data_IF_579167160083
#
_entry.id   IF_579167160083
#
_cell.length_a   1.000
_cell.length_b   1.000
_cell.length_c   1.000
_cell.angle_alpha   90.00
_cell.angle_beta   90.00
_cell.angle_gamma   90.00
#
_symmetry.space_group_name_H-M   'P 1'
#
loop_
_entity.id
_entity.type
_entity.pdbx_description
1 polymer ?
#
# COMPACT_ATOMS: atom_id res chain seq x y z
N UNK A 1 -24.85 9.63 -3.56
CA UNK A 1 -25.60 10.07 -2.59
C UNK A 1 -25.21 10.18 -1.29
N UNK A 2 -26.07 10.69 -0.24
CA UNK A 2 -25.49 10.19 1.30
C UNK A 2 -26.05 8.76 1.71
N UNK A 3 -24.88 8.72 2.66
CA UNK A 3 -24.78 7.17 2.98
C UNK A 3 -26.27 6.97 4.11
N UNK A 4 -26.93 7.97 4.53
CA UNK A 4 -28.16 7.76 4.92
C UNK A 4 -29.41 7.50 3.90
N UNK A 5 -29.33 7.85 2.44
CA UNK A 5 -30.16 7.70 1.43
C UNK A 5 -29.61 5.91 1.04
N UNK A 6 -28.93 5.79 1.15
CA UNK A 6 -28.43 4.24 0.93
C UNK A 6 -29.36 3.15 1.37
N UNK A 7 -30.37 2.52 0.20
CA UNK A 7 -30.94 1.26 0.69
C UNK A 7 -29.66 0.24 1.49
N UNK A 8 -30.59 -0.49 2.43
CA UNK A 8 -29.62 -1.69 3.12
C UNK A 8 -28.01 -0.86 3.15
N UNK A 9 -27.83 0.34 3.69
CA UNK A 9 -26.80 0.97 4.13
C UNK A 9 -26.10 0.02 5.38
N UNK A 10 -24.90 -0.21 5.41
CA UNK A 10 -24.15 -0.83 6.57
C UNK A 10 -23.55 -0.44 7.43
N UNK A 11 -24.26 -1.00 8.81
CA UNK A 11 -24.16 -0.04 9.72
C UNK A 11 -22.95 0.62 10.23
N UNK A 12 -21.77 -0.06 9.66
CA UNK A 12 -20.23 0.41 9.71
C UNK A 12 -20.01 1.73 8.95
N UNK A 13 -20.97 1.57 7.92
CA UNK A 13 -20.72 3.08 6.73
C UNK A 13 -21.77 4.33 7.75
N UNK A 14 -22.88 3.58 8.58
CA UNK A 14 -23.80 4.92 9.24
C UNK A 14 -22.89 5.31 10.17
N UNK A 15 -21.97 4.82 10.77
CA UNK A 15 -21.05 4.81 11.67
C UNK A 15 -20.09 5.51 11.64
N UNK A 16 -19.50 5.49 10.76
CA UNK A 16 -18.84 6.49 9.74
C UNK A 16 -19.07 7.54 10.22
N UNK A 17 -17.72 9.07 10.99
CA UNK A 17 -17.90 9.81 10.62
C UNK A 17 -17.58 10.38 9.77
N UNK A 18 -18.29 10.98 8.70
CA UNK A 18 -18.41 11.49 7.53
C UNK A 18 -19.33 12.99 6.95
N UNK A 19 -18.47 13.56 6.16
CA UNK A 19 -19.34 15.13 6.10
C UNK A 19 -19.25 15.36 4.30
N UNK A 20 -20.60 15.26 3.07
CA UNK A 20 -20.28 15.55 1.92
C UNK A 20 -20.25 14.45 1.57
N UNK A 21 -20.08 12.79 1.75
CA UNK A 21 -20.04 11.78 0.92
C UNK A 21 -20.97 11.64 -0.23
N UNK A 22 -20.46 11.34 -1.13
CA UNK A 22 -21.23 10.62 -2.36
C UNK A 22 -20.92 9.38 -2.58
N UNK A 23 -21.89 8.30 -2.44
CA UNK A 23 -22.12 7.22 -1.97
C UNK A 23 -22.65 6.66 -2.84
N UNK A 24 -22.50 5.32 -3.14
CA UNK A 24 -23.63 4.34 -3.72
C UNK A 24 -22.92 2.90 -3.41
N UNK A 25 -23.85 1.92 -4.55
CA UNK A 25 -23.37 0.35 -4.69
C UNK A 25 -23.21 0.18 -6.58
N UNK A 26 -22.47 -0.84 -6.64
CA UNK A 26 -22.54 -1.45 -7.87
C UNK A 26 -23.69 -2.54 -7.90
N UNK A 27 -23.87 -3.03 -8.82
CA UNK A 27 -24.75 -4.17 -9.63
C UNK A 27 -24.67 -5.37 -8.74
N UNK A 28 -23.27 -5.40 -8.06
CA UNK A 28 -22.78 -6.51 -7.04
C UNK A 28 -22.93 -6.18 -5.32
N UNK A 29 -23.35 -5.05 -5.46
CA UNK A 29 -23.51 -4.43 -4.02
C UNK A 29 -22.03 -4.18 -3.12
N UNK A 30 -21.06 -3.92 -4.18
CA UNK A 30 -19.75 -3.19 -3.70
C UNK A 30 -19.80 -2.18 -3.72
N UNK A 31 -19.53 -1.30 -2.45
CA UNK A 31 -19.68 0.19 -1.93
C UNK A 31 -18.82 0.68 -3.12
N UNK A 32 -19.43 1.53 -3.61
CA UNK A 32 -18.54 2.78 -4.32
C UNK A 32 -18.38 4.48 -3.73
N UNK A 33 -17.27 4.85 -3.45
CA UNK A 33 -17.29 6.08 -2.84
C UNK A 33 -16.43 7.20 -3.64
N UNK A 34 -17.59 8.05 -4.39
CA UNK A 34 -17.00 8.79 -4.87
C UNK A 34 -16.17 10.14 -4.33
N UNK A 35 -16.56 10.60 -3.36
CA UNK A 35 -16.36 11.60 -2.67
C UNK A 35 -16.66 12.14 -1.25
N UNK A 36 -16.45 13.16 -0.75
CA UNK A 36 -16.62 13.86 0.44
C UNK A 36 -15.46 13.74 1.38
N UNK A 37 -15.73 14.45 2.83
CA UNK A 37 -15.19 13.96 3.57
C UNK A 37 -15.17 12.50 4.38
N UNK A 38 -14.53 11.79 4.92
CA UNK A 38 -14.07 10.51 6.17
C UNK A 38 -13.01 11.02 6.71
N UNK A 39 -13.14 10.79 7.92
CA UNK A 39 -13.31 11.40 9.02
C UNK A 39 -12.24 10.38 10.05
N UNK A 40 -13.24 9.16 10.22
CA UNK A 40 -13.10 8.23 10.81
C UNK A 40 -13.86 7.26 10.75
N UNK A 41 -13.33 5.93 10.89
CA UNK A 41 -14.34 4.66 10.77
C UNK A 41 -13.61 3.54 10.12
N UNK A 42 -14.24 2.17 9.96
CA UNK A 42 -13.60 1.14 9.36
C UNK A 42 -14.73 1.07 7.79
N UNK A 43 -14.20 0.77 7.06
CA UNK A 43 -14.23 0.27 5.65
C UNK A 43 -13.78 -1.46 5.56
N UNK A 44 -14.72 -2.00 4.76
CA UNK A 44 -14.57 -3.66 4.41
C UNK A 44 -14.49 -3.71 2.79
N UNK A 45 -13.63 -3.48 1.90
CA UNK A 45 -13.65 -3.33 0.91
C UNK A 45 -14.20 -2.30 0.10
N UNK A 46 -14.56 -2.15 -1.24
CA UNK A 46 -15.45 -0.87 -2.14
C UNK A 46 -14.27 -0.25 -3.15
N UNK A 47 -14.93 0.01 -3.70
CA UNK A 47 -13.99 1.05 -4.56
C UNK A 47 -13.99 2.60 -4.23
N UNK A 48 -12.91 2.99 -4.30
CA UNK A 48 -13.03 4.73 -3.45
C UNK A 48 -12.01 5.27 -5.07
N UNK A 49 -13.09 6.46 -5.16
CA UNK A 49 -12.80 6.88 -6.40
C UNK A 49 -12.30 8.40 -6.21
N UNK A 50 -12.36 8.49 -5.51
CA UNK A 50 -11.89 10.29 -4.64
C UNK A 50 -12.42 10.82 -3.44
N UNK A 51 -12.12 11.50 -3.06
CA UNK A 51 -12.42 11.86 -1.29
C UNK A 51 -11.15 12.56 -0.55
N UNK A 52 -11.40 13.23 0.46
CA UNK A 52 -10.77 13.38 1.33
C UNK A 52 -10.53 12.54 2.73
N UNK A 53 -9.70 11.98 3.18
CA UNK A 53 -9.95 10.86 3.98
C UNK A 53 -8.62 11.16 5.04
N UNK A 54 -9.10 11.40 6.43
CA UNK A 54 -8.23 11.98 7.36
C UNK A 54 -8.16 11.21 8.72
N UNK A 55 -8.31 9.75 8.41
CA UNK A 55 -7.93 8.51 9.16
C UNK A 55 -8.85 7.40 8.74
N UNK A 56 -8.66 6.14 9.58
CA UNK A 56 -9.91 5.08 9.83
C UNK A 56 -9.13 3.87 9.46
N UNK A 57 -9.67 2.42 9.37
CA UNK A 57 -9.28 1.62 9.00
C UNK A 57 -10.04 0.83 7.40
N UNK A 58 -9.44 0.28 6.68
CA UNK A 58 -9.47 0.36 5.63
C UNK A 58 -9.45 -1.51 5.30
N UNK A 59 -9.79 -1.82 5.23
CA UNK A 59 -9.45 -3.74 5.01
C UNK A 59 -10.18 -3.97 3.81
N UNK A 60 -8.64 -3.90 2.71
CA UNK A 60 -9.17 -4.18 1.05
C UNK A 60 -9.87 -3.20 0.61
N UNK A 61 -9.53 -3.65 -0.58
CA UNK A 61 -10.74 -2.28 -1.79
C UNK A 61 -9.47 -1.70 -3.02
N UNK A 62 -10.60 -1.32 -3.77
CA UNK A 62 -9.68 -0.20 -4.85
C UNK A 62 -9.82 1.32 -4.47
N UNK A 63 -8.02 2.06 -4.01
CA UNK A 63 -8.21 3.32 -4.33
C UNK A 63 -7.52 3.60 -5.59
N UNK A 64 -8.77 4.89 -6.33
CA UNK A 64 -8.56 4.62 -7.91
C UNK A 64 -7.52 6.33 -7.68
N UNK A 65 -8.43 6.93 -6.56
CA UNK A 65 -7.62 8.46 -6.41
C UNK A 65 -8.11 8.89 -5.15
N UNK A 66 -7.94 10.34 -4.45
CA UNK A 66 -7.96 10.41 -2.93
C UNK A 66 -7.01 11.39 -2.58
N UNK A 67 -6.79 11.70 -1.55
CA UNK A 67 -6.35 12.25 -0.35
C UNK A 67 -6.35 11.49 1.09
N UNK A 68 -5.44 10.91 1.07
CA UNK A 68 -5.36 9.86 2.40
C UNK A 68 -4.43 10.55 3.55
N UNK A 69 -4.91 10.75 4.66
CA UNK A 69 -3.92 11.41 6.00
C UNK A 69 -4.08 10.89 6.93
N UNK A 70 -3.18 9.73 7.08
CA UNK A 70 -2.82 8.88 8.22
C UNK A 70 -4.20 7.53 7.92
N UNK A 71 -4.87 7.05 8.54
CA UNK A 71 -5.42 5.36 8.59
C UNK A 71 -4.27 4.07 8.44
N UNK A 72 -5.18 3.29 8.63
CA UNK A 72 -4.91 1.43 8.61
C UNK A 72 -5.24 1.02 7.36
N UNK A 73 -4.69 -0.04 7.04
CA UNK A 73 -4.78 -0.12 5.32
C UNK A 73 -4.20 -1.57 5.39
N UNK A 74 -5.12 -2.75 5.55
CA UNK A 74 -4.72 -3.80 5.52
C UNK A 74 -5.43 -4.64 3.98
N UNK A 75 -4.14 -4.18 3.40
CA UNK A 75 -4.34 -4.66 1.92
C UNK A 75 -5.53 -3.69 0.91
N UNK A 76 -5.08 -3.92 -0.31
CA UNK A 76 -5.81 -3.23 -1.81
C UNK A 76 -5.16 -2.88 -2.74
N UNK A 77 -5.87 -2.16 -3.28
CA UNK A 77 -5.55 -1.86 -4.53
C UNK A 77 -5.32 -0.59 -4.85
N UNK A 78 -3.79 -0.10 -5.40
CA UNK A 78 -3.57 1.67 -4.89
C UNK A 78 -2.78 2.08 -6.30
N UNK A 79 -3.99 2.39 -6.87
CA UNK A 79 -4.09 2.99 -8.47
C UNK A 79 -3.94 4.54 -8.40
N UNK A 80 -4.16 5.04 -7.63
CA UNK A 80 -3.80 6.52 -7.08
C UNK A 80 -3.79 7.19 -5.88
N UNK A 81 -3.81 8.97 -6.43
CA UNK A 81 -4.22 9.19 -4.49
C UNK A 81 -2.98 9.95 -4.18
N UNK A 82 -2.91 10.51 -3.08
CA UNK A 82 -2.14 11.34 -2.28
C UNK A 82 -2.35 10.27 -0.91
N UNK A 83 -0.89 9.57 -0.33
CA UNK A 83 -0.99 8.88 0.78
C UNK A 83 0.24 10.16 1.69
N UNK A 84 -0.63 10.57 2.84
CA UNK A 84 0.36 11.25 3.40
C UNK A 84 0.08 10.73 4.91
N UNK A 85 1.39 9.93 5.27
CA UNK A 85 1.33 8.79 6.36
C UNK A 85 0.30 7.73 6.48
N UNK A 86 0.12 7.28 7.74
CA UNK A 86 -1.07 5.82 7.64
C UNK A 86 0.04 4.21 7.34
N UNK A 87 -0.47 3.35 8.16
CA UNK A 87 0.04 1.95 8.23
C UNK A 87 -0.18 1.54 7.40
N UNK A 88 0.22 0.93 6.55
CA UNK A 88 0.40 -0.06 5.39
C UNK A 88 0.68 -1.70 5.50
N UNK A 89 -1.03 -2.25 5.73
CA UNK A 89 -0.21 -4.10 5.93
C UNK A 89 -0.22 -4.78 4.28
N UNK A 90 0.63 -4.36 3.75
CA UNK A 90 0.37 -4.98 2.01
C UNK A 90 -1.02 -3.94 1.48
N UNK A 91 -0.68 -4.87 -0.11
CA UNK A 91 -1.45 -3.98 -0.71
C UNK A 91 -0.80 -3.85 -2.05
N UNK A 92 -1.37 -3.56 -3.36
CA UNK A 92 -1.03 -3.54 -4.84
C UNK A 92 -0.55 -1.92 -4.99
N UNK A 93 0.69 -1.24 -4.99
CA UNK A 93 0.83 0.18 -5.27
C UNK A 93 1.06 0.32 -6.70
N UNK A 94 0.42 0.78 -7.42
CA UNK A 94 0.55 0.85 -9.40
C UNK A 94 0.09 2.35 -9.69
N UNK A 95 -0.34 3.30 -8.57
CA UNK A 95 0.17 4.53 -8.70
C UNK A 95 -0.08 5.35 -7.90
N UNK A 96 -0.43 6.64 -7.99
CA UNK A 96 -0.48 7.91 -6.70
C UNK A 96 0.68 8.46 -6.47
N UNK A 97 0.58 9.53 -5.37
CA UNK A 97 1.53 10.11 -4.72
C UNK A 97 1.85 9.76 -3.17
N UNK A 98 3.17 8.82 -2.55
CA UNK A 98 3.31 8.55 -1.25
C UNK A 98 4.58 9.74 -1.10
N UNK A 99 3.69 10.12 0.20
CA UNK A 99 3.91 11.43 0.81
C UNK A 99 4.96 11.05 2.46
N UNK A 100 4.87 9.51 2.38
CA UNK A 100 5.81 9.09 3.38
C UNK A 100 4.38 7.96 4.45
N UNK A 101 4.85 7.33 5.16
CA UNK A 101 3.62 6.54 6.50
C UNK A 101 4.56 5.21 6.80
N UNK A 102 3.88 4.31 7.49
CA UNK A 102 4.53 3.08 7.85
C UNK A 102 4.20 1.98 6.81
N UNK A 103 5.08 1.19 6.43
CA UNK A 103 4.69 -0.16 4.86
C UNK A 103 5.31 -1.14 6.53
N UNK A 104 4.41 -2.20 7.11
CA UNK A 104 4.89 -3.50 8.10
C UNK A 104 5.36 -2.67 8.43
N UNK A 105 5.13 -1.61 9.53
CA UNK A 105 6.05 -1.43 10.75
C UNK A 105 6.81 -0.06 10.14
N UNK A 106 8.02 -0.25 9.39
CA UNK A 106 8.82 0.73 8.80
C UNK A 106 8.35 2.09 8.31
N UNK A 107 8.70 2.84 8.65
CA UNK A 107 8.23 4.47 8.21
C UNK A 107 9.06 4.57 6.71
N UNK A 108 8.43 4.28 6.09
CA UNK A 108 8.63 4.87 4.85
C UNK A 108 8.60 6.26 3.87
N UNK A 109 9.46 7.23 3.04
CA UNK A 109 9.17 8.25 2.05
C UNK A 109 8.66 7.91 1.23
N UNK A 110 8.47 6.81 0.80
CA UNK A 110 8.73 6.72 -0.69
C UNK A 110 7.95 5.18 -1.13
N UNK A 111 6.86 5.79 -2.06
CA UNK A 111 5.98 4.67 -2.71
C UNK A 111 6.27 3.06 -2.56
N UNK A 112 5.69 2.21 -2.06
CA UNK A 112 6.50 0.63 -2.33
C UNK A 112 6.03 0.05 -4.00
N UNK A 113 7.47 -0.28 -4.61
CA UNK A 113 7.33 -0.82 -6.08
C UNK A 113 6.88 -2.30 -5.60
N UNK A 114 5.56 -2.73 -6.13
CA UNK A 114 5.15 -4.09 -5.97
C UNK A 114 5.56 -4.21 -8.12
N UNK A 115 5.99 -5.83 -8.03
CA UNK A 115 6.37 -6.63 -9.44
C UNK A 115 5.52 -7.92 -9.22
N UNK A 116 4.75 -7.90 -10.32
CA UNK A 116 3.82 -8.93 -10.63
C UNK A 116 4.68 -9.62 -11.82
N UNK A 117 4.21 -10.82 -12.11
CA UNK A 117 4.18 -11.92 -13.19
C UNK A 117 5.85 -12.38 -13.44
N UNK A 118 5.89 -12.69 -11.96
CA UNK A 118 7.07 -13.93 -11.32
C UNK A 118 6.51 -14.62 -11.04
N UNK A 119 7.25 -15.77 -10.69
CA UNK A 119 6.87 -16.90 -9.63
C UNK A 119 6.27 -16.32 -8.38
N UNK A 120 6.78 -15.28 -7.80
CA UNK A 120 6.30 -14.95 -6.28
C UNK A 120 5.83 -13.62 -6.55
N UNK A 121 5.11 -12.83 -6.37
CA UNK A 121 4.61 -11.48 -6.29
C UNK A 121 6.05 -11.06 -5.62
N UNK A 122 6.45 -9.40 -5.45
CA UNK A 122 7.84 -9.10 -5.27
C UNK A 122 7.02 -7.60 -4.64
N UNK A 123 7.84 -6.85 -3.17
CA UNK A 123 7.27 -5.85 -2.71
C UNK A 123 8.55 -5.16 -2.55
N UNK A 124 8.74 -4.23 -2.56
CA UNK A 124 10.50 -3.40 -2.59
C UNK A 124 9.82 -1.90 -1.88
N UNK A 125 10.74 -1.61 -0.91
CA UNK A 125 10.25 -0.23 -0.46
C UNK A 125 11.95 0.06 0.13
N UNK A 126 12.68 1.60 0.63
CA UNK A 126 13.88 1.89 0.50
C UNK A 126 14.08 1.01 1.88
N UNK A 127 13.73 0.38 2.75
CA UNK A 127 13.89 -0.56 3.49
C UNK A 127 14.36 -2.25 3.62
N UNK A 128 13.32 -2.23 3.09
CA UNK A 128 12.96 -4.14 3.09
C UNK A 128 12.40 -4.88 1.55
N UNK A 129 12.56 -5.68 1.27
CA UNK A 129 12.37 -6.87 -0.08
C UNK A 129 11.57 -7.59 0.43
N UNK A 130 10.26 -7.71 0.45
CA UNK A 130 9.66 -9.08 0.47
C UNK A 130 9.69 -9.83 -1.07
N UNK A 131 9.76 -11.26 -1.08
CA UNK A 131 8.99 -12.01 -2.14
C UNK A 131 8.76 -13.09 -1.66
N UNK A 132 7.09 -13.25 -1.83
CA UNK A 132 6.13 -14.18 -1.61
C UNK A 132 6.22 -13.67 -0.17
N UNK A 133 6.24 -14.86 0.65
CA UNK A 133 6.01 -14.60 2.37
C UNK A 133 7.41 -14.49 2.61
N UNK A 134 8.62 -14.33 1.82
CA UNK A 134 10.09 -13.90 3.05
C UNK A 134 10.00 -12.38 2.52
N UNK A 135 10.36 -11.75 3.95
CA UNK A 135 10.68 -9.93 4.08
C UNK A 135 11.86 -9.97 5.15
N UNK A 136 12.52 -9.35 4.18
CA UNK A 136 14.08 -9.13 4.75
C UNK A 136 14.45 -7.65 4.56
N UNK A 137 15.33 -7.17 5.48
CA UNK A 137 16.06 -5.86 4.87
C UNK A 137 16.61 -6.11 3.35
N UNK A 138 17.04 -4.80 2.64
CA UNK A 138 17.36 -4.71 1.71
C UNK A 138 19.27 -5.36 1.27
N UNK A 139 19.91 -5.05 2.31
CA UNK A 139 20.94 -5.38 2.41
C UNK A 139 20.94 -6.91 2.75
N UNK A 140 20.64 -7.40 3.60
CA UNK A 140 20.14 -8.89 3.98
C UNK A 140 19.78 -9.74 2.94
N UNK A 141 19.22 -9.03 1.92
CA UNK A 141 19.07 -9.96 0.30
C UNK A 141 20.53 -10.15 0.05
N UNK A 142 21.12 -9.21 -0.56
CA UNK A 142 22.69 -9.20 -0.90
C UNK A 142 23.66 -10.06 0.19
N UNK A 143 23.49 -10.20 0.86
CA UNK A 143 24.19 -11.09 2.07
C UNK A 143 24.07 -12.53 2.14
N UNK A 144 22.51 -13.16 1.77
CA UNK A 144 22.28 -14.32 1.90
C UNK A 144 23.30 -15.35 1.30
N UNK A 145 23.20 -16.50 1.39
CA UNK A 145 23.98 -17.57 1.00
C UNK A 145 23.22 -18.32 -0.02
N UNK A 146 23.59 -19.32 -0.95
CA UNK A 146 22.86 -20.19 -1.98
C UNK A 146 22.00 -21.27 -1.07
N UNK A 147 22.33 -21.53 0.52
CA UNK A 147 22.24 -22.53 1.23
C UNK A 147 21.37 -21.68 2.17
N UNK A 148 21.06 -20.93 1.96
CA UNK A 148 19.89 -19.93 3.06
C UNK A 148 19.06 -19.58 2.24
N UNK A 149 19.29 -19.23 0.99
CA UNK A 149 18.04 -19.17 0.18
C UNK A 149 17.27 -20.39 -0.36
N UNK A 150 18.07 -21.64 -0.63
CA UNK A 150 17.38 -23.03 -0.90
C UNK A 150 16.69 -23.33 0.15
N UNK A 151 17.05 -22.94 1.38
CA UNK A 151 16.09 -23.24 2.53
C UNK A 151 14.70 -22.31 2.69
N UNK A 152 14.31 -21.44 1.88
CA UNK A 152 13.08 -20.66 1.78
C UNK A 152 12.16 -21.35 1.07
N UNK A 153 12.10 -21.83 0.09
CA UNK A 153 11.81 -23.06 -0.75
C UNK A 153 12.34 -23.79 -2.12
N UNK A 154 11.80 -24.47 -2.29
CA UNK A 154 12.76 -25.80 -3.76
C UNK A 154 13.02 -24.99 -4.95
N UNK A 155 11.99 -23.93 -5.19
CA UNK A 155 12.31 -23.35 -6.06
C UNK A 155 13.18 -22.06 -5.95
N UNK A 156 13.64 -21.65 -4.62
CA UNK A 156 14.34 -20.14 -4.50
C UNK A 156 15.45 -19.75 -4.47
N UNK A 157 16.37 -21.11 -5.10
CA UNK A 157 17.78 -20.88 -5.42
C UNK A 157 17.36 -20.23 -7.16
N UNK A 158 17.05 -21.06 -7.78
CA UNK A 158 16.79 -20.23 -9.59
C UNK A 158 15.98 -19.23 -9.63
N UNK A 159 15.33 -19.09 -8.94
CA UNK A 159 14.50 -18.09 -8.98
C UNK A 159 15.54 -17.08 -8.33
N UNK A 160 16.32 -16.64 -7.32
CA UNK A 160 16.90 -15.83 -6.60
C UNK A 160 17.88 -15.38 -8.08
N UNK A 161 18.82 -16.40 -8.30
CA UNK A 161 19.36 -16.43 -9.33
C UNK A 161 19.28 -16.22 -10.40
N UNK A 162 18.23 -16.20 -10.80
CA UNK A 162 17.83 -15.41 -12.54
C UNK A 162 17.77 -14.20 -12.22
N UNK A 163 16.64 -13.70 -10.92
CA UNK A 163 16.44 -12.27 -10.83
C UNK A 163 16.90 -11.59 -9.29
N UNK A 164 18.60 -12.06 -8.46
CA UNK A 164 18.59 -11.11 -7.90
C UNK A 164 19.59 -9.29 -8.59
N UNK A 165 20.22 -9.58 -9.38
CA UNK A 165 21.36 -8.92 -10.37
C UNK A 165 19.90 -7.79 -9.86
N UNK A 166 18.71 -8.03 -10.86
CA UNK A 166 17.67 -6.87 -11.21
C UNK A 166 17.07 -6.53 -9.81
N UNK A 167 16.63 -7.35 -9.03
CA UNK A 167 16.04 -6.42 -7.63
C UNK A 167 16.75 -5.87 -6.80
N UNK A 168 17.63 -6.20 -6.56
CA UNK A 168 19.00 -5.69 -5.73
C UNK A 168 19.33 -4.35 -6.36
N UNK A 169 19.64 -4.06 -7.44
CA UNK A 169 19.44 -2.76 -8.27
C UNK A 169 18.49 -2.15 -8.11
N UNK A 170 16.87 -2.04 -8.09
CA UNK A 170 15.80 -1.75 -7.53
C UNK A 170 16.07 -1.16 -6.22
N UNK A 171 16.44 -2.23 -5.55
CA UNK A 171 16.60 -2.09 -3.28
C UNK A 171 17.06 -0.81 -3.24
N UNK A 172 18.79 -0.99 -4.41
CA UNK A 172 19.73 0.11 -4.13
C UNK A 172 18.89 1.46 -4.52
N UNK A 173 18.49 1.80 -5.74
CA UNK A 173 18.13 2.70 -6.38
C UNK A 173 16.74 3.63 -5.18
N UNK A 174 16.07 2.34 -4.90
CA UNK A 174 15.09 3.28 -3.85
C UNK A 174 15.89 3.38 -2.51
N UNK A 175 16.75 2.80 -1.69
CA UNK A 175 17.85 3.26 -0.87
C UNK A 175 18.37 4.42 -1.24
N UNK A 176 19.09 4.47 -2.66
CA UNK A 176 19.90 6.02 -2.72
C UNK A 176 18.77 7.47 -2.84
N UNK A 177 17.56 6.99 -3.52
CA UNK A 177 16.32 8.01 -3.78
C UNK A 177 16.20 8.67 -2.17
N UNK A 178 15.61 7.66 -1.23
CA UNK A 178 15.03 7.83 -0.15
C UNK A 178 16.49 8.40 1.17
N UNK A 179 17.99 8.32 0.54
CA UNK A 179 19.09 9.56 0.99
C UNK A 179 18.90 10.82 0.68
N UNK A 180 18.86 10.91 -0.81
CA UNK A 180 18.58 12.67 -1.40
C UNK A 180 17.51 12.99 -1.02
N UNK A 181 16.03 12.54 -0.42
CA UNK A 181 15.14 12.93 0.14
C UNK A 181 15.17 13.42 1.53
N UNK A 182 15.82 12.92 2.03
CA UNK A 182 16.43 12.91 3.86
C UNK A 182 16.90 14.66 4.01
N UNK A 183 18.14 14.55 2.88
CA UNK A 183 19.09 15.57 3.28
C UNK A 183 18.87 16.84 2.48
N UNK A 184 17.31 17.03 1.63
CA UNK A 184 16.74 17.84 1.49
C UNK A 184 15.98 18.69 2.25
N UNK A 185 15.18 17.44 3.37
CA UNK A 185 14.33 17.97 4.15
C UNK A 185 14.95 18.58 5.50
N UNK A 186 16.22 18.55 5.76
CA UNK A 186 16.82 18.99 6.94
C UNK A 186 17.60 20.06 6.28
N UNK A 187 17.42 20.89 5.43
CA UNK A 187 18.06 21.83 4.83
C UNK A 187 16.76 23.34 5.23
N UNK A 188 15.94 22.78 5.39
CA UNK A 188 14.72 23.68 5.83
C UNK A 188 14.08 24.06 7.48
#
# INVERSE_FOLDING_TARGET
MKKTELINCPQWLLDADTENEDVDFDSYGILIWRGGNFRGGNFRGGNFLGGNFWGGNFWGGNFLAGDFRGGDFRGGNFRGGDFRGGDFRGGDFLGGNFLGGNFRGDKITRKPISIYGLEWPIIITEIKMQIGCQVHANDAWANFTDKEISRMHAKAADFWNTNKTFLLAICKNEMDAAALTKSKGEQK
#
